data_IF_737061404598
#
_entry.id   IF_737061404598
#
_cell.length_a   1.000
_cell.length_b   1.000
_cell.length_c   1.000
_cell.angle_alpha   90.00
_cell.angle_beta   90.00
_cell.angle_gamma   90.00
#
_symmetry.space_group_name_H-M   'P 1'
#
loop_
_entity.id
_entity.type
_entity.pdbx_description
1 polymer ?
#
# COMPACT_ATOMS: atom_id res chain seq x y z
N UNK A 1 51.65 -13.09 -45.96
CA UNK A 1 51.51 -11.71 -45.80
C UNK A 1 50.73 -11.30 -45.24
N UNK A 2 50.31 -11.34 -43.60
CA UNK A 2 50.88 -10.77 -42.87
C UNK A 2 50.47 -9.49 -43.12
N UNK A 3 49.77 -8.24 -41.37
CA UNK A 3 50.06 -8.34 -39.93
C UNK A 3 49.14 -7.45 -40.00
N UNK A 4 48.58 -7.82 -38.36
CA UNK A 4 48.17 -8.96 -37.28
C UNK A 4 47.05 -8.75 -36.32
N UNK A 5 46.79 -9.38 -35.02
CA UNK A 5 46.02 -9.03 -33.83
C UNK A 5 46.38 -8.70 -32.69
N UNK A 6 46.28 -7.79 -32.00
CA UNK A 6 46.61 -8.26 -30.43
C UNK A 6 45.03 -8.13 -29.90
N UNK A 7 45.61 -9.40 -28.51
CA UNK A 7 45.05 -9.65 -27.80
C UNK A 7 44.40 -8.90 -26.42
N UNK A 8 43.90 -8.97 -25.80
CA UNK A 8 43.79 -8.99 -24.65
C UNK A 8 42.52 -8.26 -23.88
N UNK A 9 41.57 -8.88 -23.06
CA UNK A 9 41.37 -9.62 -21.70
C UNK A 9 40.87 -8.94 -20.89
N UNK A 10 40.20 -8.69 -19.57
CA UNK A 10 39.54 -8.58 -18.68
C UNK A 10 39.56 -7.31 -17.85
N UNK A 11 38.89 -6.60 -17.37
CA UNK A 11 38.70 -6.71 -16.01
C UNK A 11 36.86 -6.68 -15.85
N UNK A 12 36.02 -6.94 -15.21
CA UNK A 12 35.56 -6.75 -13.94
C UNK A 12 36.55 -6.43 -12.84
N UNK A 13 36.38 -5.44 -11.63
CA UNK A 13 35.94 -5.91 -10.41
C UNK A 13 34.54 -4.96 -9.76
N UNK A 14 33.63 -5.93 -9.30
CA UNK A 14 33.08 -5.04 -7.80
C UNK A 14 34.29 -4.53 -6.82
N UNK A 15 33.64 -3.36 -5.86
CA UNK A 15 34.28 -3.46 -4.75
C UNK A 15 34.40 -4.62 -3.93
N UNK A 16 34.90 -4.69 -3.22
CA UNK A 16 34.74 -5.48 -2.01
C UNK A 16 34.14 -5.55 -0.96
N UNK A 17 33.53 -6.15 0.02
CA UNK A 17 33.21 -6.43 1.87
C UNK A 17 34.19 -6.54 2.18
N UNK A 18 34.77 -5.80 3.53
CA UNK A 18 35.55 -5.58 4.24
C UNK A 18 35.47 -6.36 5.59
N UNK A 19 35.60 -7.03 6.33
CA UNK A 19 35.04 -7.35 7.46
C UNK A 19 36.44 -6.98 8.36
N UNK A 20 35.91 -6.87 9.49
CA UNK A 20 36.70 -6.81 11.02
C UNK A 20 37.97 -7.27 11.29
N UNK A 21 38.78 -7.04 12.35
CA UNK A 21 38.13 -6.46 13.84
C UNK A 21 38.60 -5.77 14.78
N UNK A 22 38.33 -5.99 15.71
CA UNK A 22 38.41 -6.18 17.38
C UNK A 22 39.85 -4.93 17.83
N UNK A 23 39.70 -4.57 18.75
CA UNK A 23 39.99 -4.57 20.23
C UNK A 23 39.46 -3.48 21.72
N UNK A 24 38.48 -4.54 22.72
CA UNK A 24 38.88 -3.82 24.16
C UNK A 24 38.55 -2.88 24.75
N UNK A 25 37.26 -2.48 25.54
CA UNK A 25 37.41 -2.21 26.87
C UNK A 25 36.27 -2.48 27.81
N UNK A 26 36.47 -3.33 28.96
CA UNK A 26 35.72 -3.77 29.95
C UNK A 26 34.42 -2.35 30.52
N UNK A 27 33.16 -2.86 30.74
CA UNK A 27 33.04 -2.48 32.17
C UNK A 27 31.41 -3.33 32.43
N UNK A 28 31.73 -4.36 33.84
CA UNK A 28 30.61 -4.50 34.03
C UNK A 28 29.49 -4.32 34.93
N UNK A 29 28.25 -4.98 34.98
CA UNK A 29 27.29 -4.46 35.63
C UNK A 29 26.28 -5.10 36.32
N UNK A 30 26.60 -5.47 37.42
CA UNK A 30 26.39 -6.64 38.33
C UNK A 30 24.97 -7.12 38.44
N UNK A 31 23.64 -8.01 38.18
CA UNK A 31 22.93 -8.57 38.60
C UNK A 31 22.90 -9.27 40.24
N UNK A 32 22.05 -8.47 40.95
CA UNK A 32 21.72 -8.88 42.18
C UNK A 32 20.33 -9.97 41.98
N UNK A 33 20.82 -11.15 42.12
CA UNK A 33 19.71 -12.66 42.15
C UNK A 33 19.95 -12.69 43.69
N UNK A 34 18.96 -12.43 44.09
CA UNK A 34 18.77 -13.24 45.24
C UNK A 34 16.92 -13.25 46.04
N UNK A 35 16.98 -14.80 45.55
CA UNK A 35 16.07 -15.76 46.69
C UNK A 35 14.96 -15.04 47.07
N UNK A 36 13.72 -15.95 46.44
CA UNK A 36 12.84 -15.78 47.24
C UNK A 36 13.06 -16.79 48.48
N UNK A 37 12.19 -16.56 49.91
CA UNK A 37 11.42 -17.26 50.46
C UNK A 37 10.02 -17.01 51.13
N UNK A 38 9.13 -17.69 50.61
CA UNK A 38 7.82 -17.90 51.34
C UNK A 38 7.34 -17.74 52.75
N UNK A 39 7.11 -16.73 53.37
CA UNK A 39 6.05 -17.12 54.09
C UNK A 39 5.05 -16.27 54.28
N UNK A 40 3.83 -17.13 54.73
CA UNK A 40 2.71 -16.79 54.92
C UNK A 40 2.46 -15.90 56.79
N UNK A 41 1.44 -14.88 56.91
CA UNK A 41 0.92 -14.41 57.76
C UNK A 41 -0.40 -13.56 57.75
N UNK A 42 -1.41 -14.54 58.05
CA UNK A 42 -2.59 -13.57 58.16
C UNK A 42 -3.21 -13.05 59.34
N UNK A 43 -3.04 -12.23 60.12
CA UNK A 43 -3.68 -11.86 61.06
C UNK A 43 -5.70 -11.90 61.25
N UNK A 44 -5.84 -12.85 61.66
CA UNK A 44 -7.54 -13.05 61.82
C UNK A 44 -8.09 -12.85 62.97
N UNK A 45 -9.12 -11.28 62.36
CA UNK A 45 -9.58 -10.85 63.70
C UNK A 45 -11.00 -10.69 62.78
N UNK A 46 -12.25 -11.78 62.81
CA UNK A 46 -13.21 -11.66 64.03
C UNK A 46 -14.17 -10.31 64.06
N UNK A 47 -15.22 -11.13 63.48
CA UNK A 47 -16.78 -10.11 63.44
C UNK A 47 -16.83 -9.72 64.64
N UNK A 48 -17.38 -8.23 65.10
CA UNK A 48 -18.43 -7.84 66.33
C UNK A 48 -19.57 -6.54 65.64
N UNK A 49 -20.82 -7.34 65.46
CA UNK A 49 -21.66 -5.92 64.74
C UNK A 49 -22.02 -5.08 66.12
N UNK A 50 -21.37 -3.87 65.30
CA UNK A 50 -22.25 -2.53 66.24
C UNK A 50 -22.63 -1.57 65.39
N UNK A 51 -24.32 -1.94 65.32
CA UNK A 51 -24.86 -0.44 64.54
C UNK A 51 -24.39 0.92 64.95
N UNK A 52 -24.50 1.87 64.24
CA UNK A 52 -24.54 3.06 64.17
C UNK A 52 -25.07 3.55 62.70
N UNK A 53 -25.35 5.20 62.70
CA UNK A 53 -26.26 5.96 61.61
C UNK A 53 -25.83 5.75 60.67
N UNK A 54 -26.69 6.21 59.68
CA UNK A 54 -26.79 6.70 58.15
C UNK A 54 -26.07 7.83 57.68
N UNK A 55 -24.59 7.31 56.82
CA UNK A 55 -23.80 9.09 56.25
C UNK A 55 -24.97 9.54 55.48
N UNK A 56 -24.63 10.69 55.13
CA UNK A 56 -25.83 12.05 54.33
C UNK A 56 -25.22 11.86 52.79
N UNK A 57 -26.03 11.77 52.37
CA UNK A 57 -26.07 11.27 50.96
C UNK A 57 -24.93 11.81 50.15
N UNK A 58 -24.11 11.62 49.14
CA UNK A 58 -22.70 12.92 48.87
C UNK A 58 -23.60 13.81 48.33
N UNK A 59 -22.85 14.87 47.98
CA UNK A 59 -23.59 15.96 46.94
C UNK A 59 -23.57 15.99 45.38
N UNK A 60 -24.55 15.64 44.95
CA UNK A 60 -24.75 16.16 43.53
C UNK A 60 -23.25 16.57 42.80
N UNK A 61 -22.37 15.32 41.96
CA UNK A 61 -21.42 15.68 41.08
C UNK A 61 -22.05 16.84 39.89
N UNK A 62 -21.51 17.70 39.76
CA UNK A 62 -22.24 18.57 38.26
C UNK A 62 -21.63 17.86 37.19
N UNK A 63 -23.48 17.39 36.65
CA UNK A 63 -23.51 16.56 35.52
C UNK A 63 -22.29 17.57 33.65
N UNK A 64 -21.05 16.90 34.44
CA UNK A 64 -20.59 17.32 32.73
C UNK A 64 -20.91 16.77 31.98
N UNK A 65 -21.17 17.96 31.14
CA UNK A 65 -21.93 17.43 29.70
C UNK A 65 -21.27 16.12 28.92
N UNK A 66 -21.89 15.15 28.52
CA UNK A 66 -21.96 14.07 28.13
C UNK A 66 -21.32 14.36 26.92
N UNK A 67 -20.23 14.65 26.26
CA UNK A 67 -19.48 15.24 25.18
C UNK A 67 -18.86 13.75 24.09
N UNK A 68 -20.24 13.38 23.56
CA UNK A 68 -20.22 12.22 22.63
C UNK A 68 -18.62 11.76 22.29
N UNK A 69 -18.09 11.08 22.16
CA UNK A 69 -16.51 10.53 21.25
C UNK A 69 -17.34 11.31 20.11
N UNK A 70 -15.51 12.43 19.62
CA UNK A 70 -15.29 12.98 18.18
C UNK A 70 -15.79 11.44 17.18
N UNK A 71 -16.14 12.11 15.67
CA UNK A 71 -16.79 11.13 15.28
C UNK A 71 -15.82 10.16 14.07
N UNK A 72 -16.09 8.59 14.26
CA UNK A 72 -15.55 8.52 12.78
C UNK A 72 -14.17 8.02 12.75
N UNK A 73 -13.12 9.20 12.90
CA UNK A 73 -11.94 9.61 11.92
C UNK A 73 -10.90 8.20 12.04
N UNK A 74 -11.26 7.61 13.58
CA UNK A 74 -10.29 5.82 13.50
C UNK A 74 -11.05 4.73 12.81
N UNK A 75 -12.33 4.52 12.87
CA UNK A 75 -12.76 3.67 11.50
C UNK A 75 -12.70 3.82 10.08
N UNK A 76 -12.81 5.38 9.48
CA UNK A 76 -12.66 5.73 8.29
C UNK A 76 -11.22 4.57 7.75
N UNK A 77 -10.51 5.25 8.63
CA UNK A 77 -8.75 4.76 8.41
C UNK A 77 -8.68 3.50 8.58
N UNK A 78 -9.51 2.85 9.61
CA UNK A 78 -9.33 1.11 9.82
C UNK A 78 -9.64 0.49 8.43
N UNK A 79 -11.51 1.04 8.35
CA UNK A 79 -11.71 0.54 6.84
C UNK A 79 -10.86 0.41 5.76
N UNK A 80 -10.16 1.70 5.51
CA UNK A 80 -9.65 1.89 4.40
C UNK A 80 -8.22 0.62 4.37
N UNK A 81 -7.68 0.56 5.23
CA UNK A 81 -6.69 0.01 5.77
C UNK A 81 -6.66 -1.35 5.69
N UNK A 82 -8.06 -2.32 6.03
CA UNK A 82 -8.71 -3.22 5.71
C UNK A 82 -9.23 -3.62 4.02
N UNK A 83 -9.80 -2.73 3.82
CA UNK A 83 -10.34 -2.84 1.99
C UNK A 83 -9.14 -2.70 1.90
N UNK A 84 -7.81 -1.91 1.78
CA UNK A 84 -6.29 -2.16 1.01
C UNK A 84 -5.67 -3.58 1.38
N UNK A 85 -6.00 -3.74 2.67
CA UNK A 85 -4.81 -5.44 3.09
C UNK A 85 -5.70 -6.55 2.01
N UNK A 86 -7.14 -6.31 2.09
CA UNK A 86 -7.81 -7.46 1.56
C UNK A 86 -7.41 -7.82 -0.29
N UNK A 87 -7.01 -6.55 -0.78
CA UNK A 87 -6.27 -6.77 -2.18
C UNK A 87 -4.70 -7.23 -2.09
N UNK A 88 -4.06 -6.80 -0.85
CA UNK A 88 -3.09 -7.57 -0.45
C UNK A 88 -1.89 -5.89 -0.21
N UNK A 89 -2.50 -4.72 -0.58
CA UNK A 89 -1.65 -3.88 -0.92
C UNK A 89 -1.49 -2.96 1.02
N UNK A 90 -0.27 -2.74 1.30
CA UNK A 90 -0.13 -2.38 2.50
C UNK A 90 -0.20 -0.75 2.35
N UNK A 91 -1.29 -0.02 3.30
CA UNK A 91 -1.79 1.44 3.36
C UNK A 91 -1.17 1.89 3.47
N UNK A 92 0.04 1.96 4.62
CA UNK A 92 1.70 2.53 5.30
C UNK A 92 2.39 2.89 4.18
N UNK A 93 2.73 1.76 3.40
CA UNK A 93 3.81 2.08 1.76
C UNK A 93 2.56 3.18 1.18
N UNK A 94 1.56 3.14 0.67
CA UNK A 94 0.77 3.93 0.07
C UNK A 94 0.75 4.94 0.07
N UNK A 95 0.41 5.37 1.73
CA UNK A 95 0.22 6.57 2.04
C UNK A 95 1.96 7.52 2.25
N UNK A 96 2.79 6.68 2.48
CA UNK A 96 4.13 6.99 2.10
C UNK A 96 4.38 7.67 0.81
N UNK A 97 4.12 6.73 -0.56
CA UNK A 97 3.94 7.11 -1.87
C UNK A 97 3.08 7.90 -2.25
N UNK A 98 2.00 7.92 -2.27
CA UNK A 98 0.57 8.52 -2.48
C UNK A 98 -0.28 8.93 -1.31
N UNK A 99 0.33 9.87 -0.74
CA UNK A 99 -0.40 10.87 0.26
C UNK A 99 -1.92 10.93 0.18
N UNK A 100 -2.34 11.31 -1.09
CA UNK A 100 -3.87 11.65 -1.63
C UNK A 100 -4.53 10.54 -0.98
N UNK A 101 -4.40 8.96 -0.84
CA UNK A 101 -5.24 7.95 -0.71
C UNK A 101 -5.73 8.04 0.77
N UNK A 102 -4.78 9.11 1.89
CA UNK A 102 -5.48 9.31 3.15
C UNK A 102 -6.53 10.43 3.07
N UNK A 103 -7.04 11.93 1.76
CA UNK A 103 -8.64 12.36 1.90
C UNK A 103 -9.00 11.39 0.71
N UNK A 104 -9.02 10.73 -0.10
CA UNK A 104 -9.90 10.10 -0.99
C UNK A 104 -10.79 9.27 -0.33
N UNK A 105 -12.42 9.26 -0.44
CA UNK A 105 -13.23 8.29 0.35
C UNK A 105 -13.10 6.53 0.39
N UNK A 106 -13.34 6.01 1.10
CA UNK A 106 -13.34 4.70 1.16
C UNK A 106 -14.27 4.14 -0.04
N UNK A 107 -15.16 4.56 -0.54
CA UNK A 107 -16.45 4.71 -1.83
C UNK A 107 -15.48 4.63 -2.91
N UNK A 108 -15.16 5.89 -2.95
CA UNK A 108 -14.14 6.14 -4.01
C UNK A 108 -13.19 5.13 -4.21
N UNK A 109 -12.67 4.36 -3.55
CA UNK A 109 -11.21 3.12 -3.54
C UNK A 109 -12.15 2.41 -4.23
N UNK A 110 -12.92 1.77 -3.32
CA UNK A 110 -13.96 0.52 -3.83
C UNK A 110 -14.05 0.72 -5.51
N UNK A 111 -14.95 1.67 -5.80
CA UNK A 111 -15.47 2.27 -6.87
C UNK A 111 -14.46 1.75 -8.13
N UNK A 112 -12.79 2.35 -7.52
CA UNK A 112 -12.03 2.28 -8.82
C UNK A 112 -11.09 0.69 -8.75
N UNK A 113 -11.17 -0.50 -7.44
CA UNK A 113 -10.81 -1.21 -7.23
C UNK A 113 -12.08 -2.21 -8.26
N UNK A 114 -13.69 -1.53 -7.93
CA UNK A 114 -14.83 -2.53 -8.48
C UNK A 114 -14.71 -2.26 -10.10
N UNK A 115 -14.30 -1.48 -10.21
CA UNK A 115 -13.88 -1.07 -11.51
C UNK A 115 -12.83 -1.67 -12.85
N UNK A 116 -12.01 -1.78 -12.04
CA UNK A 116 -10.79 -2.52 -12.57
C UNK A 116 -11.61 -4.15 -12.32
N UNK A 117 -12.20 -4.46 -11.55
CA UNK A 117 -13.03 -6.15 -11.49
C UNK A 117 -13.52 -6.61 -12.50
N UNK A 118 -14.38 -4.68 -13.10
CA UNK A 118 -15.31 -5.03 -14.15
C UNK A 118 -14.39 -5.73 -15.59
N UNK A 119 -13.07 -5.19 -15.50
CA UNK A 119 -12.36 -5.77 -16.76
C UNK A 119 -11.52 -6.66 -16.66
N UNK A 120 -12.13 -7.85 -15.56
CA UNK A 120 -11.68 -8.79 -15.51
C UNK A 120 -10.05 -9.02 -14.81
N UNK A 121 -10.03 -7.91 -14.02
CA UNK A 121 -8.70 -8.06 -13.58
C UNK A 121 -8.66 -9.00 -12.28
N UNK A 122 -7.71 -9.91 -12.12
CA UNK A 122 -7.31 -10.75 -11.02
C UNK A 122 -6.90 -10.00 -9.91
N UNK A 123 -6.78 -9.96 -8.44
CA UNK A 123 -6.68 -9.56 -6.98
C UNK A 123 -5.03 -9.36 -7.50
N UNK A 124 -4.42 -10.22 -8.19
CA UNK A 124 -2.52 -10.59 -8.18
C UNK A 124 -2.86 -9.14 -9.10
N UNK A 125 -3.00 -8.57 -10.31
CA UNK A 125 -2.96 -8.11 -10.98
C UNK A 125 -3.43 -7.24 -10.30
N UNK A 126 -4.41 -6.86 -9.86
CA UNK A 126 -4.63 -5.54 -9.22
C UNK A 126 -4.30 -5.01 -8.13
N UNK A 127 -3.57 -6.00 -7.12
CA UNK A 127 -2.33 -5.12 -6.53
C UNK A 127 -0.63 -4.90 -6.92
N UNK A 128 -0.26 -5.87 -8.25
CA UNK A 128 0.48 -5.19 -8.63
C UNK A 128 0.39 -3.99 -9.68
N UNK A 129 -0.55 -3.53 -10.41
CA UNK A 129 -1.39 -2.45 -11.28
C UNK A 129 -0.66 -1.25 -10.04
N UNK A 130 -1.91 -1.31 -8.80
CA UNK A 130 -1.98 -0.30 -8.03
C UNK A 130 -0.56 -0.02 -7.12
N UNK A 131 -0.27 -1.39 -6.56
CA UNK A 131 1.72 -1.27 -6.10
C UNK A 131 2.13 0.03 -7.13
N UNK A 132 2.40 -0.62 -8.67
CA UNK A 132 3.26 0.70 -9.19
C UNK A 132 2.77 2.12 -9.39
N UNK A 133 0.99 1.66 -9.24
CA UNK A 133 0.47 3.29 -9.63
C UNK A 133 -0.90 3.57 -9.02
N UNK A 134 -0.30 3.73 -7.72
CA UNK A 134 -1.51 4.22 -6.63
C UNK A 134 -2.16 5.50 -6.80
N UNK A 135 -1.80 6.20 -7.53
CA UNK A 135 -2.88 7.01 -8.39
C UNK A 135 -4.21 6.75 -8.83
N UNK A 136 -4.38 5.40 -9.39
CA UNK A 136 -5.47 4.95 -9.99
C UNK A 136 -6.06 4.78 -8.42
N UNK A 137 -5.93 4.28 -7.28
CA UNK A 137 -6.94 4.33 -6.34
C UNK A 137 -7.74 5.93 -6.09
N UNK A 138 -7.07 7.18 -6.32
CA UNK A 138 -7.53 8.33 -5.87
C UNK A 138 -7.72 8.74 -7.75
N UNK A 139 -8.29 8.17 -8.19
CA UNK A 139 -8.43 8.54 -10.03
C UNK A 139 -10.13 7.43 -10.34
N UNK A 140 -11.26 8.59 -10.55
CA UNK A 140 -12.68 8.05 -10.73
C UNK A 140 -12.41 7.39 -11.89
N UNK A 141 -13.85 6.20 -12.12
CA UNK A 141 -13.86 5.40 -13.01
C UNK A 141 -14.68 6.09 -14.33
N UNK A 142 -14.98 7.14 -14.10
CA UNK A 142 -15.42 8.04 -15.16
C UNK A 142 -14.66 8.74 -16.34
N UNK A 143 -12.57 8.82 -15.09
CA UNK A 143 -11.45 9.20 -15.87
C UNK A 143 -11.03 7.91 -16.78
N UNK A 144 -11.04 7.02 -15.78
CA UNK A 144 -10.58 5.80 -16.12
C UNK A 144 -10.87 5.31 -17.49
N UNK A 145 -12.52 4.89 -18.07
CA UNK A 145 -13.46 4.48 -18.91
C UNK A 145 -12.98 5.03 -20.26
N UNK A 146 -12.77 6.23 -20.58
CA UNK A 146 -12.04 6.95 -21.81
C UNK A 146 -10.68 6.26 -22.25
N UNK A 147 -9.80 5.89 -21.31
CA UNK A 147 -8.54 5.14 -21.89
C UNK A 147 -8.74 3.73 -21.88
N UNK A 148 -9.88 3.03 -21.19
CA UNK A 148 -9.86 1.66 -21.66
C UNK A 148 -10.82 1.95 -23.01
N UNK A 149 -11.47 2.62 -23.74
CA UNK A 149 -12.13 2.92 -24.74
C UNK A 149 -11.05 3.04 -26.10
N UNK A 150 -10.54 3.90 -25.61
CA UNK A 150 -9.08 4.34 -26.20
C UNK A 150 -7.95 3.49 -26.61
N UNK A 151 -7.76 2.27 -25.86
CA UNK A 151 -6.95 1.00 -25.89
C UNK A 151 -7.67 0.30 -26.68
N UNK A 152 -8.95 -0.03 -26.44
CA UNK A 152 -9.44 -0.72 -27.35
C UNK A 152 -10.14 -0.99 -28.94
N UNK A 153 -10.65 0.32 -29.02
CA UNK A 153 -11.00 1.08 -30.19
C UNK A 153 -10.29 1.98 -30.91
N UNK A 154 -9.01 2.85 -30.49
CA UNK A 154 -8.06 3.67 -31.25
C UNK A 154 -7.33 2.99 -31.72
N UNK A 155 -6.24 2.50 -30.52
CA UNK A 155 -5.22 1.97 -30.30
C UNK A 155 -5.14 0.32 -30.86
N UNK A 156 -6.07 -0.04 -31.00
CA UNK A 156 -6.65 -1.49 -31.55
C UNK A 156 -6.31 -2.84 -30.85
N UNK A 157 -6.06 -2.41 -29.17
CA UNK A 157 -5.99 -3.49 -28.58
C UNK A 157 -6.62 -4.55 -28.39
N UNK A 158 -6.34 -5.59 -28.49
CA UNK A 158 -7.14 -7.26 -27.96
C UNK A 158 -7.57 -7.16 -26.82
N UNK A 159 -8.95 -7.62 -26.80
CA UNK A 159 -9.41 -7.44 -25.23
C UNK A 159 -8.66 -8.57 -24.17
N UNK A 160 -8.37 -9.33 -25.11
CA UNK A 160 -7.31 -10.50 -23.90
C UNK A 160 -6.16 -9.90 -24.10
N UNK A 161 -5.37 -8.73 -24.94
CA UNK A 161 -4.38 -8.58 -24.84
C UNK A 161 -4.36 -6.92 -24.02
N UNK A 162 -5.21 -6.26 -23.39
CA UNK A 162 -5.62 -5.34 -22.73
C UNK A 162 -4.82 -5.99 -21.43
N UNK A 163 -5.25 -6.31 -20.83
CA UNK A 163 -5.04 -7.10 -19.33
C UNK A 163 -3.12 -7.25 -19.45
N UNK A 164 -2.97 -7.51 -20.26
CA UNK A 164 -1.39 -7.38 -20.48
C UNK A 164 -0.45 -6.30 -20.46
N UNK A 165 -1.22 -5.33 -21.95
CA UNK A 165 -0.53 -4.10 -22.00
C UNK A 165 -1.02 -2.82 -20.46
N UNK A 166 -2.00 -3.33 -19.39
CA UNK A 166 -1.83 -2.56 -18.60
C UNK A 166 -1.05 -3.34 -17.23
N UNK A 167 -0.82 -4.67 -17.13
CA UNK A 167 0.02 -5.20 -16.00
C UNK A 167 1.17 -4.77 -16.53
N UNK A 168 2.04 -4.36 -17.73
CA UNK A 168 3.43 -3.81 -18.11
C UNK A 168 3.58 -2.38 -17.81
N UNK A 169 2.27 -1.86 -18.39
CA UNK A 169 2.47 0.20 -18.21
C UNK A 169 0.82 0.45 -17.48
N UNK A 170 1.18 -0.03 -16.12
CA UNK A 170 0.01 0.64 -15.43
C UNK A 170 -0.41 2.48 -15.67
N UNK A 171 0.65 3.20 -15.79
CA UNK A 171 0.75 4.25 -15.74
C UNK A 171 -0.14 5.24 -17.13
N UNK A 172 -0.38 4.02 -17.73
CA UNK A 172 -1.70 4.67 -19.23
C UNK A 172 -2.93 4.94 -18.58
N UNK A 173 -3.30 4.54 -17.29
CA UNK A 173 -4.09 4.21 -16.47
C UNK A 173 -4.20 6.14 -16.06
N UNK A 174 -2.72 6.88 -16.15
CA UNK A 174 -3.50 7.97 -15.46
C UNK A 174 -2.62 9.06 -16.49
N UNK A 175 -2.85 8.52 -17.85
CA UNK A 175 -2.74 9.50 -19.29
C UNK A 175 -3.80 10.18 -19.75
N UNK A 176 -3.89 11.26 -20.16
CA UNK A 176 -4.90 12.00 -20.63
C UNK A 176 -5.19 11.58 -21.73
N UNK A 177 -6.44 11.12 -22.72
CA UNK A 177 -6.35 10.54 -23.93
C UNK A 177 -6.22 11.65 -25.38
N UNK A 178 -6.72 12.61 -25.17
CA UNK A 178 -6.59 13.72 -26.10
C UNK A 178 -5.12 14.10 -26.21
N UNK A 179 -4.35 14.40 -24.84
CA UNK A 179 -3.01 15.53 -25.13
C UNK A 179 -1.98 14.59 -24.73
N UNK A 180 -1.91 13.32 -24.80
CA UNK A 180 -0.77 12.42 -24.56
C UNK A 180 -1.14 10.94 -25.29
N UNK A 181 -2.27 10.15 -24.99
CA UNK A 181 -2.56 8.70 -25.82
C UNK A 181 -2.81 9.15 -27.07
N UNK A 182 -3.30 9.88 -27.48
CA UNK A 182 -3.98 10.52 -29.07
C UNK A 182 -2.63 10.90 -29.89
N UNK A 183 -1.72 11.84 -29.65
CA UNK A 183 -0.60 12.45 -29.94
C UNK A 183 0.63 11.30 -30.48
N UNK A 184 0.51 10.61 -29.28
CA UNK A 184 1.54 9.56 -29.07
C UNK A 184 1.13 8.10 -30.00
N UNK A 185 -0.42 7.71 -30.05
CA UNK A 185 -0.53 7.03 -31.12
C UNK A 185 -0.20 7.26 -32.67
N UNK A 186 -0.42 8.48 -32.86
CA UNK A 186 -0.51 9.26 -34.33
C UNK A 186 0.70 9.32 -34.82
N UNK A 187 1.80 9.66 -33.66
CA UNK A 187 3.09 9.61 -33.68
C UNK A 187 3.81 8.01 -34.38
N UNK A 188 3.35 7.07 -33.35
CA UNK A 188 3.55 5.64 -33.88
C UNK A 188 3.54 5.18 -34.68
N UNK A 189 1.89 5.37 -35.21
CA UNK A 189 1.15 5.01 -36.81
C UNK A 189 2.46 5.77 -37.75
N UNK A 190 2.68 6.56 -37.70
CA UNK A 190 3.17 7.60 -38.39
C UNK A 190 4.74 7.25 -38.64
N UNK A 191 5.75 6.54 -38.08
CA UNK A 191 6.53 5.93 -37.87
C UNK A 191 6.73 4.11 -38.43
N UNK A 192 5.50 3.65 -38.30
CA UNK A 192 5.38 2.47 -39.12
C UNK A 192 5.06 1.12 -37.40
N UNK A 193 5.10 1.70 -36.22
CA UNK A 193 4.79 1.05 -35.14
C UNK A 193 3.95 0.28 -34.72
N UNK A 194 2.88 0.90 -35.42
CA UNK A 194 1.03 0.65 -35.29
C UNK A 194 -0.08 0.06 -36.49
N UNK A 195 1.04 -0.97 -37.24
CA UNK A 195 0.28 -1.63 -38.22
C UNK A 195 0.41 -3.17 -37.88
N UNK A 196 -0.57 -3.81 -37.08
CA UNK A 196 -0.79 -5.34 -36.86
C UNK A 196 -0.68 -5.87 -38.22
N UNK A 197 -0.81 -6.20 -38.78
CA UNK A 197 -1.11 -6.36 -40.02
C UNK A 197 -1.87 -7.62 -40.68
N UNK A 198 -3.24 -7.54 -39.69
CA UNK A 198 -3.96 -8.42 -40.28
C UNK A 198 -4.54 -8.02 -42.03
N UNK A 199 -3.65 -8.17 -42.64
CA UNK A 199 -3.60 -8.49 -44.01
C UNK A 199 -4.27 -10.29 -44.37
N UNK A 200 -5.98 -10.38 -44.24
CA UNK A 200 -6.83 -11.75 -44.25
C UNK A 200 -6.73 -11.43 -45.98
N UNK A 201 -6.06 -11.85 -46.40
CA UNK A 201 -6.33 -12.39 -48.20
C UNK A 201 -7.39 -13.56 -48.33
N UNK A 202 -8.31 -12.98 -48.99
CA UNK A 202 -9.15 -13.80 -49.38
C UNK A 202 -10.66 -12.72 -49.72
#
# INVERSE_FOLDING_TARGET
>A
MQDTLPFLSKNNPFPPLLSSPHHHHHKHHDFPSLSRPRNLHFPTFSSKTITSPLPPKPPKIPEIPSISPPPSSHSDFQEKMLHLDSIGLDFFSLIQHHPPIITTSLDDLKSAVDFLTSFNFTTLELRRILSMCPEILTTKPTSLLPIFTFLLREARVNGSDLKKVINRRPRLLTCNVETQLRPTLYFLQNIGISESSHLEMN
#
